data_IF_367192205027
#
_entry.id   IF_367192205027
#
_cell.length_a   1.000
_cell.length_b   1.000
_cell.length_c   1.000
_cell.angle_alpha   90.00
_cell.angle_beta   90.00
_cell.angle_gamma   90.00
#
_symmetry.space_group_name_H-M   'P 1'
#
loop_
_entity.id
_entity.type
_entity.pdbx_description
1 polymer ?
#
# COMPACT_ATOMS: atom_id res chain seq x y z
N UNK A 1 -8.00 -7.47 -1.04
CA UNK A 1 -7.35 -6.97 -2.65
C UNK A 1 -7.09 -5.29 -2.07
N UNK A 2 -6.59 -4.76 -2.60
CA UNK A 2 -6.26 -3.32 -2.26
C UNK A 2 -5.70 -1.96 -3.53
N UNK A 3 -5.44 -1.17 -3.72
CA UNK A 3 -4.88 -0.24 -4.25
C UNK A 3 -4.04 0.71 -3.50
N UNK A 4 -2.55 0.57 -4.50
CA UNK A 4 -1.74 1.42 -3.40
C UNK A 4 -0.94 2.36 -4.31
N UNK A 5 -1.44 3.47 -4.10
CA UNK A 5 -0.46 4.47 -5.31
C UNK A 5 0.18 5.29 -4.39
N UNK A 6 1.79 5.82 -4.82
CA UNK A 6 2.37 6.72 -3.95
C UNK A 6 2.86 7.50 -5.23
N UNK A 7 3.07 9.13 -4.99
CA UNK A 7 3.84 10.18 -5.63
C UNK A 7 5.08 10.41 -5.14
N UNK A 8 6.49 10.60 -5.11
CA UNK A 8 7.45 11.40 -4.85
C UNK A 8 7.76 12.66 -5.82
N UNK A 9 7.61 14.13 -5.02
CA UNK A 9 7.78 14.83 -6.06
C UNK A 9 8.63 16.46 -5.25
N UNK A 10 9.95 16.43 -5.39
CA UNK A 10 10.44 17.72 -4.49
C UNK A 10 10.56 17.00 -2.75
N UNK A 11 10.71 16.07 -2.42
CA UNK A 11 10.72 15.77 -1.24
C UNK A 11 9.74 15.47 -0.62
N UNK A 12 8.57 15.40 -1.18
CA UNK A 12 7.48 15.38 -0.66
C UNK A 12 6.57 14.13 -0.85
N UNK A 13 6.34 13.38 -0.55
CA UNK A 13 5.33 11.90 -0.91
C UNK A 13 4.22 12.15 -0.33
N UNK A 14 3.31 11.86 -1.53
CA UNK A 14 1.65 11.51 -1.35
C UNK A 14 1.52 10.18 -1.21
N UNK A 15 0.90 9.00 -0.34
CA UNK A 15 0.49 7.76 -0.58
C UNK A 15 -0.44 7.12 -0.03
N UNK A 16 -1.16 6.39 -0.68
CA UNK A 16 -2.53 6.35 -0.76
C UNK A 16 -2.49 4.55 -0.27
N UNK A 17 -3.64 4.33 0.18
CA UNK A 17 -4.12 3.19 0.25
C UNK A 17 -5.12 2.64 0.57
N UNK A 18 -5.83 2.38 -0.57
CA UNK A 18 -7.47 1.61 -0.93
C UNK A 18 -7.99 0.24 -0.56
N UNK A 19 -8.07 -0.09 1.12
CA UNK A 19 -8.26 -1.01 1.78
C UNK A 19 -9.41 -2.00 0.67
N UNK A 20 -9.81 -2.73 0.12
CA UNK A 20 -11.20 -3.86 -0.32
C UNK A 20 -11.06 -4.69 1.02
N UNK A 21 -12.17 -5.27 1.43
CA UNK A 21 -12.37 -6.68 2.12
C UNK A 21 -11.33 -7.79 1.44
N UNK A 22 -10.62 -8.17 2.33
CA UNK A 22 -9.14 -9.36 1.84
C UNK A 22 -10.20 -10.65 1.35
N UNK A 23 -10.97 -11.22 2.43
CA UNK A 23 -11.31 -12.12 2.23
C UNK A 23 -12.75 -12.16 3.29
N UNK A 24 -13.69 -13.33 3.48
CA UNK A 24 -14.91 -13.19 4.33
C UNK A 24 -14.07 -13.18 5.58
N UNK A 25 -13.27 -13.36 6.31
CA UNK A 25 -12.92 -13.44 7.51
C UNK A 25 -12.38 -12.10 8.19
N UNK A 26 -12.75 -11.23 6.95
CA UNK A 26 -12.08 -9.48 7.39
C UNK A 26 -12.87 -9.19 8.91
N UNK A 27 -12.25 -9.14 9.95
CA UNK A 27 -13.22 -8.44 10.95
C UNK A 27 -12.91 -6.85 11.66
N UNK A 28 -11.92 -6.19 10.66
CA UNK A 28 -11.90 -4.81 10.67
C UNK A 28 -10.27 -4.48 10.68
N UNK A 29 -10.18 -2.93 10.56
CA UNK A 29 -8.95 -2.19 10.78
C UNK A 29 -9.59 -1.28 11.15
N UNK A 30 -7.98 -0.49 11.87
CA UNK A 30 -7.83 0.76 12.32
C UNK A 30 -6.28 1.46 12.36
N UNK A 31 -6.66 2.41 12.23
CA UNK A 31 -5.20 3.65 12.54
C UNK A 31 -4.47 3.49 13.86
N UNK A 32 -3.17 2.90 13.75
CA UNK A 32 -2.34 2.41 15.44
C UNK A 32 -1.19 3.12 15.12
N UNK A 33 -0.58 3.02 15.89
CA UNK A 33 1.07 3.05 16.17
C UNK A 33 1.41 2.26 17.13
N UNK A 34 2.46 1.53 15.92
CA UNK A 34 2.93 0.55 16.50
C UNK A 34 4.78 0.58 16.41
N UNK A 35 5.36 0.43 17.24
CA UNK A 35 6.91 0.42 17.50
C UNK A 35 7.49 1.91 16.25
N UNK A 36 7.37 3.34 16.72
CA UNK A 36 7.21 4.08 16.24
C UNK A 36 6.39 4.53 14.77
N UNK A 37 5.88 2.99 14.17
CA UNK A 37 5.17 3.09 12.91
C UNK A 37 3.60 3.46 13.02
N UNK A 38 3.22 4.64 12.70
CA UNK A 38 2.04 4.70 12.07
C UNK A 38 1.30 4.18 10.97
N UNK A 39 0.29 3.52 11.27
CA UNK A 39 -0.36 2.53 10.23
C UNK A 39 -1.56 1.88 10.18
N UNK A 40 -2.36 1.69 9.25
CA UNK A 40 -3.29 0.81 9.24
C UNK A 40 -3.26 -0.59 9.66
N UNK A 41 -3.82 -1.14 10.68
CA UNK A 41 -3.37 -2.42 11.49
C UNK A 41 -4.20 -3.24 11.09
N UNK A 42 -3.91 -4.44 10.31
CA UNK A 42 -5.16 -5.33 10.33
C UNK A 42 -5.97 -6.29 11.40
N UNK A 43 -6.74 -6.25 11.96
CA UNK A 43 -7.20 -6.85 13.20
C UNK A 43 -7.14 -8.13 13.39
N UNK A 44 -7.04 -9.13 11.65
CA UNK A 44 -7.14 -10.43 11.80
C UNK A 44 -5.63 -10.97 11.58
N UNK A 45 -4.79 -10.30 11.18
CA UNK A 45 -3.40 -11.01 11.08
C UNK A 45 -2.34 -10.47 11.89
N UNK A 46 -2.65 -9.44 12.84
CA UNK A 46 -1.71 -8.62 13.43
C UNK A 46 -0.50 -7.82 12.95
N UNK A 47 -0.67 -7.61 11.75
CA UNK A 47 -0.22 -7.41 10.96
C UNK A 47 -0.17 -5.75 10.04
N UNK A 48 0.25 -4.85 9.70
CA UNK A 48 0.03 -3.84 8.78
C UNK A 48 -0.46 -3.99 7.63
N UNK A 49 -1.11 -2.94 6.95
CA UNK A 49 -1.66 -3.01 5.34
C UNK A 49 -1.14 -1.96 4.68
N UNK A 50 -0.59 -1.18 5.41
CA UNK A 50 0.64 0.37 5.43
C UNK A 50 1.18 0.48 6.40
N UNK A 51 1.98 1.38 6.34
CA UNK A 51 2.41 2.37 7.81
C UNK A 51 3.61 3.55 7.18
N UNK A 52 3.40 3.89 7.83
CA UNK A 52 5.15 5.30 8.13
C UNK A 52 5.52 5.22 9.44
N UNK A 53 6.97 4.70 9.38
CA UNK A 53 7.78 5.20 10.25
C UNK A 53 8.36 6.28 10.92
N UNK A 54 7.73 7.05 11.73
CA UNK A 54 8.26 8.26 12.36
C UNK A 54 9.84 8.76 12.21
N UNK A 55 10.14 8.12 12.70
CA UNK A 55 12.15 7.93 12.63
C UNK A 55 12.36 7.34 11.61
N UNK A 56 12.48 6.31 10.63
CA UNK A 56 14.02 6.04 9.60
C UNK A 56 12.88 7.06 8.58
N UNK A 57 11.40 7.22 8.99
CA UNK A 57 10.92 8.01 7.22
C UNK A 57 10.59 7.22 6.35
N UNK A 58 10.76 5.72 6.32
CA UNK A 58 10.45 4.64 5.62
C UNK A 58 8.86 4.27 5.73
N UNK A 59 8.51 4.44 4.60
CA UNK A 59 7.09 3.80 4.55
C UNK A 59 6.77 2.60 3.37
N UNK A 60 5.37 2.01 3.31
CA UNK A 60 5.02 1.35 2.76
C UNK A 60 3.69 1.06 2.64
N UNK A 61 3.24 -0.36 2.14
CA UNK A 61 1.92 -1.26 2.03
C UNK A 61 2.07 -2.15 1.29
N UNK A 62 1.16 -3.25 1.60
CA UNK A 62 1.37 -4.30 0.34
C UNK A 62 -0.40 -5.01 0.13
N UNK A 63 0.23 -5.90 -0.99
CA UNK A 63 -1.05 -6.05 -1.95
C UNK A 63 -0.53 -8.04 -2.00
N UNK A 64 -2.15 -8.11 -1.86
CA UNK A 64 -1.85 -10.05 -1.91
C UNK A 64 -1.54 -10.10 -3.95
N UNK A 65 -0.88 -11.08 -4.08
CA UNK A 65 -1.14 -11.66 -5.77
C UNK A 65 -2.03 -12.83 -5.17
N UNK A 66 -2.77 -13.34 -6.18
CA UNK A 66 -3.39 -14.81 -6.11
C UNK A 66 -2.21 -15.52 -6.75
N UNK A 67 -2.32 -16.90 -6.03
CA UNK A 67 -1.28 -17.47 -6.61
C UNK A 67 -0.51 -18.73 -5.69
N UNK A 68 0.51 -18.09 -5.03
CA UNK A 68 1.22 -18.72 -3.64
C UNK A 68 0.50 -18.50 -2.34
N UNK A 69 0.33 -19.90 -2.14
CA UNK A 69 0.01 -19.51 -0.40
C UNK A 69 0.93 -20.03 0.32
N UNK A 70 1.28 -19.48 1.42
CA UNK A 70 1.96 -19.78 2.92
C UNK A 70 1.49 -18.96 4.24
N UNK A 71 1.98 -20.16 5.27
CA UNK A 71 1.48 -19.68 6.50
C UNK A 71 1.68 -18.22 6.94
N UNK A 72 2.94 -17.55 6.74
CA UNK A 72 3.18 -16.06 7.30
C UNK A 72 2.73 -15.19 6.56
N UNK A 73 2.35 -14.45 7.32
CA UNK A 73 1.46 -12.83 7.23
C UNK A 73 2.49 -12.05 6.47
N UNK A 74 1.95 -11.53 5.36
CA UNK A 74 2.74 -10.27 4.43
C UNK A 74 2.31 -8.84 5.19
N UNK A 75 1.26 -9.17 6.13
CA UNK A 75 1.88 -7.39 6.38
C UNK A 75 1.93 -7.41 8.81
N UNK A 76 2.84 -8.68 8.31
CA UNK A 76 3.85 -8.76 10.12
C UNK A 76 4.84 -8.71 8.82
N UNK A 77 5.01 -8.83 7.73
CA UNK A 77 6.54 -8.84 7.81
C UNK A 77 6.92 -7.33 7.21
N UNK A 78 5.81 -6.56 6.50
CA UNK A 78 5.91 -4.79 6.55
C UNK A 78 5.85 -4.49 7.53
N UNK A 79 5.27 -4.69 8.62
CA UNK A 79 5.75 -4.01 9.76
C UNK A 79 6.84 -4.65 10.29
N UNK A 80 7.24 -5.58 10.52
CA UNK A 80 8.75 -6.34 10.55
C UNK A 80 9.84 -5.12 9.95
N UNK A 81 9.89 -4.98 8.96
CA UNK A 81 10.58 -3.87 8.10
C UNK A 81 10.30 -2.71 8.50
N UNK A 82 8.96 -2.40 8.45
CA UNK A 82 9.30 -0.85 8.90
C UNK A 82 9.57 -0.34 10.45
N UNK A 83 9.08 -1.16 11.19
CA UNK A 83 9.59 -1.06 12.72
C UNK A 83 11.23 -0.92 12.72
N UNK A 84 11.71 -2.12 12.13
CA UNK A 84 13.46 -3.07 12.69
C UNK A 84 14.22 -1.55 11.46
N UNK A 85 14.03 -1.23 10.45
CA UNK A 85 14.40 -0.56 9.45
C UNK A 85 14.97 1.18 9.78
N UNK A 86 16.75 1.18 9.81
CA UNK A 86 16.60 2.61 9.75
C UNK A 86 17.06 3.46 8.57
N UNK A 87 16.83 2.31 7.35
CA UNK A 87 17.07 3.36 6.25
C UNK A 87 15.72 2.22 5.32
N UNK A 88 15.59 3.11 4.05
CA UNK A 88 15.04 2.48 2.87
C UNK A 88 15.59 0.93 2.28
N UNK A 89 16.78 0.95 2.47
CA UNK A 89 18.01 -0.23 1.75
C UNK A 89 18.13 -1.50 2.62
N UNK A 90 17.72 -0.79 4.24
CA UNK A 90 17.72 -2.16 5.08
C UNK A 90 16.33 -2.73 5.00
N UNK A 91 15.06 -1.91 4.75
CA UNK A 91 13.84 -2.21 4.97
C UNK A 91 13.74 -3.42 4.07
N UNK A 92 13.86 -2.70 2.50
CA UNK A 92 14.04 -3.70 1.48
C UNK A 92 14.97 -5.33 1.59
N UNK A 93 16.37 -5.03 1.88
CA UNK A 93 17.07 -6.40 2.65
C UNK A 93 16.35 -7.00 3.68
N UNK A 94 15.57 -6.44 4.50
CA UNK A 94 14.64 -7.34 5.67
C UNK A 94 13.65 -8.01 4.68
N UNK A 95 13.13 -7.01 4.07
CA UNK A 95 11.66 -7.86 3.32
C UNK A 95 12.60 -8.90 1.99
N UNK A 96 13.55 -8.95 1.09
CA UNK A 96 14.47 -9.42 0.48
C UNK A 96 14.75 -10.94 0.75
N UNK A 97 15.32 -11.13 2.16
CA UNK A 97 15.82 -11.97 2.83
C UNK A 97 15.13 -13.25 3.62
N UNK A 98 13.36 -12.16 3.76
CA UNK A 98 12.61 -13.09 4.29
C UNK A 98 11.74 -13.58 3.56
N UNK A 99 11.12 -13.02 2.18
CA UNK A 99 10.58 -13.43 1.07
C UNK A 99 11.55 -14.76 0.48
N UNK A 100 12.65 -14.55 -0.13
CA UNK A 100 13.58 -15.77 -0.37
C UNK A 100 13.06 -17.19 0.46
N UNK A 101 13.10 -16.97 1.61
CA UNK A 101 12.31 -17.90 2.58
C UNK A 101 11.64 -18.87 1.96
N UNK A 102 11.07 -18.25 1.43
CA UNK A 102 9.36 -18.84 0.97
C UNK A 102 8.38 -19.07 1.67
N UNK A 103 8.32 -18.38 2.41
CA UNK A 103 7.51 -18.86 3.74
C UNK A 103 6.10 -18.01 4.15
N UNK A 104 6.25 -16.70 2.96
CA UNK A 104 5.17 -16.41 2.98
C UNK A 104 4.40 -15.74 1.41
N UNK A 105 3.20 -15.87 1.12
CA UNK A 105 2.39 -16.13 0.28
C UNK A 105 2.67 -14.89 -0.77
N UNK A 106 2.16 -14.60 -1.92
CA UNK A 106 2.67 -14.19 -2.74
C UNK A 106 2.30 -12.56 -2.90
N UNK A 107 2.69 -11.59 -2.92
CA UNK A 107 2.87 -10.28 -2.86
C UNK A 107 3.42 -9.25 -3.89
N UNK A 108 3.18 -8.22 -3.61
CA UNK A 108 3.39 -6.70 -4.18
C UNK A 108 3.79 -6.34 -2.77
N UNK A 109 4.77 -5.81 -2.42
CA UNK A 109 5.26 -4.53 -1.43
C UNK A 109 5.68 -3.38 -2.38
N UNK A 110 5.46 -2.05 -1.51
CA UNK A 110 5.47 -0.69 -1.90
C UNK A 110 6.67 -0.08 -1.01
N UNK A 111 7.30 0.17 -0.84
CA UNK A 111 8.10 0.60 0.15
C UNK A 111 9.17 1.58 -0.55
N UNK A 112 9.40 3.04 0.79
CA UNK A 112 10.14 4.00 0.35
C UNK A 112 10.79 4.98 1.23
N UNK A 113 11.09 6.12 0.80
CA UNK A 113 11.41 7.05 2.15
C UNK A 113 11.45 8.14 0.65
N UNK A 114 11.52 9.58 1.05
CA UNK A 114 11.68 10.87 0.62
C UNK A 114 12.43 11.17 -0.37
N UNK A 115 13.25 10.22 -0.55
CA UNK A 115 14.35 10.28 -1.98
C UNK A 115 13.87 9.03 -2.99
N UNK A 116 13.22 8.04 -2.67
CA UNK A 116 13.31 6.94 -3.83
C UNK A 116 12.07 5.92 -3.42
N UNK A 117 11.81 5.35 -4.36
CA UNK A 117 10.79 4.35 -3.67
C UNK A 117 11.06 2.66 -4.24
N UNK A 118 10.54 1.56 -3.74
CA UNK A 118 11.01 0.34 -4.36
C UNK A 118 9.57 -0.42 -4.74
N UNK A 119 9.23 -1.22 -5.38
CA UNK A 119 8.32 -2.54 -5.74
C UNK A 119 9.36 -3.69 -6.18
N UNK A 120 9.01 -4.14 -4.73
CA UNK A 120 9.30 -6.21 -4.05
C UNK A 120 8.42 -6.74 -4.97
N UNK A 121 8.01 -7.72 -5.42
CA UNK A 121 7.54 -8.65 -5.82
C UNK A 121 7.90 -9.94 -5.46
N UNK A 122 7.11 -10.88 -4.61
CA UNK A 122 7.36 -12.44 -4.65
C UNK A 122 6.54 -13.50 -4.85
N UNK A 123 6.99 -14.84 -5.23
CA UNK A 123 6.14 -15.74 -5.62
C UNK A 123 7.17 -16.54 -5.23
N UNK A 124 6.32 -17.47 -3.80
CA UNK A 124 7.49 -18.98 -3.31
C UNK A 124 8.80 -18.00 -3.23
N UNK A 125 9.87 -18.72 -3.60
CA UNK A 125 11.36 -17.96 -2.67
C UNK A 125 12.00 -17.03 -4.15
N UNK A 126 10.58 -17.03 -5.56
CA UNK A 126 11.19 -15.56 -6.27
C UNK A 126 11.26 -14.26 -5.81
N UNK A 127 12.03 -13.90 -5.96
CA UNK A 127 11.68 -12.32 -5.33
C UNK A 127 12.78 -11.44 -6.67
N UNK A 128 11.65 -10.62 -6.55
CA UNK A 128 12.06 -9.30 -7.65
C UNK A 128 12.04 -8.39 -6.72
N UNK A 129 12.63 -7.20 -6.93
CA UNK A 129 12.94 -5.49 -6.70
C UNK A 129 13.09 -4.54 -7.25
N UNK A 130 12.48 -3.40 -7.63
CA UNK A 130 12.39 -2.64 -8.71
C UNK A 130 12.17 -1.67 -8.00
N UNK A 131 13.82 -0.52 -8.79
CA UNK A 131 13.13 1.58 -8.01
C UNK A 131 12.06 1.79 -9.08
N UNK A 132 11.32 2.82 -8.09
CA UNK A 132 10.72 3.22 -9.23
C UNK A 132 10.68 4.94 -8.88
N UNK A 133 10.28 5.34 -10.56
CA UNK A 133 10.54 7.16 -10.33
C UNK A 133 8.94 7.53 -10.57
N UNK A 134 8.64 8.79 -9.65
CA UNK A 134 7.80 9.84 -9.44
C UNK A 134 6.46 9.48 -8.96
N UNK A 135 5.70 8.10 -9.71
CA UNK A 135 4.91 7.34 -9.49
C UNK A 135 4.81 6.41 -9.85
N UNK A 136 4.43 5.69 -8.53
CA UNK A 136 3.87 4.50 -8.12
C UNK A 136 2.17 3.60 -8.20
N UNK A 137 1.97 3.03 -8.95
CA UNK A 137 0.68 2.35 -8.67
C UNK A 137 0.86 0.46 -8.68
N UNK A 138 0.33 0.88 -7.44
CA UNK A 138 0.67 -0.92 -7.27
C UNK A 138 -0.84 -1.44 -7.03
N UNK A 139 -0.95 -2.58 -7.62
CA UNK A 139 -2.51 -3.25 -7.37
C UNK A 139 -2.08 -4.90 -7.30
N UNK A 140 -3.12 -5.80 -7.26
CA UNK A 140 -3.11 -6.95 -6.54
C UNK A 140 -2.65 -8.01 -8.26
N UNK A 141 -1.84 -7.16 -9.04
CA UNK A 141 -0.51 -7.99 -9.95
C UNK A 141 0.94 -7.95 -9.57
N UNK A 142 1.27 -8.97 -10.40
CA UNK A 142 2.82 -8.24 -10.70
C UNK A 142 2.95 -7.90 -11.62
N UNK A 143 3.89 -7.08 -11.58
CA UNK A 143 4.76 -6.27 -12.73
C UNK A 143 5.71 -7.01 -13.61
N UNK A 144 6.82 -7.78 -12.41
CA UNK A 144 7.75 -8.27 -13.26
C UNK A 144 7.64 -9.56 -13.43
N UNK A 145 7.47 -9.85 -12.27
CA UNK A 145 7.11 -11.67 -12.05
C UNK A 145 6.23 -12.01 -13.19
N UNK A 146 6.28 -13.23 -13.68
CA UNK A 146 5.47 -14.07 -14.70
C UNK A 146 4.71 -14.95 -13.77
N UNK A 147 4.86 -15.21 -13.25
CA UNK A 147 4.09 -16.23 -12.00
C UNK A 147 2.52 -15.29 -11.27
N UNK A 148 1.86 -16.18 -10.61
CA UNK A 148 0.64 -15.73 -9.88
C UNK A 148 -0.50 -15.28 -11.16
N UNK A 149 -1.50 -15.20 -10.65
CA UNK A 149 -2.86 -15.31 -11.60
C UNK A 149 -2.90 -13.35 -11.31
N UNK A 150 -2.75 -13.25 -13.08
CA UNK A 150 -3.57 -11.59 -13.33
C UNK A 150 -4.80 -11.30 -13.45
N UNK A 151 -5.23 -10.17 -12.42
CA UNK A 151 -6.50 -10.45 -12.53
C UNK A 151 -6.95 -9.26 -13.25
N UNK A 152 -8.02 -9.60 -14.54
CA UNK A 152 -8.59 -7.99 -14.85
C UNK A 152 -9.01 -6.64 -14.25
N UNK A 153 -9.78 -7.34 -13.16
CA UNK A 153 -10.41 -6.15 -12.62
C UNK A 153 -9.07 -5.21 -11.81
N UNK A 154 -7.53 -5.89 -11.81
CA UNK A 154 -6.47 -5.36 -10.92
C UNK A 154 -5.78 -4.52 -12.07
N UNK A 155 -5.84 -4.85 -13.44
CA UNK A 155 -5.13 -4.47 -14.72
C UNK A 155 -6.21 -2.65 -14.75
N UNK A 156 -7.43 -3.36 -14.72
CA UNK A 156 -8.19 -2.18 -15.21
C UNK A 156 -8.31 -0.90 -14.22
N UNK A 157 -7.98 -1.18 -13.27
CA UNK A 157 -7.96 -0.24 -12.08
C UNK A 157 -6.40 0.65 -12.17
N UNK A 158 -5.41 -0.09 -12.00
CA UNK A 158 -4.19 0.43 -12.38
C UNK A 158 -4.35 1.45 -13.57
N UNK A 159 -4.55 0.97 -14.58
CA UNK A 159 -4.76 1.71 -15.85
C UNK A 159 -6.02 2.84 -15.67
N UNK A 160 -7.25 3.15 -14.93
CA UNK A 160 -7.90 4.25 -14.95
C UNK A 160 -7.08 4.83 -13.67
N UNK A 161 -6.38 4.27 -12.58
CA UNK A 161 -5.53 5.42 -11.96
C UNK A 161 -4.30 6.36 -12.40
N UNK A 162 -3.63 5.40 -13.34
CA UNK A 162 -2.48 6.00 -14.57
C UNK A 162 -3.52 7.13 -15.39
N UNK A 163 -4.74 6.93 -16.05
CA UNK A 163 -5.38 7.97 -16.60
C UNK A 163 -6.12 9.36 -16.01
N UNK A 164 -6.17 8.92 -14.43
CA UNK A 164 -6.07 9.73 -13.74
C UNK A 164 -5.60 10.85 -13.35
N UNK A 165 -4.17 10.20 -13.23
CA UNK A 165 -2.63 10.82 -12.71
C UNK A 165 -2.17 11.64 -13.79
N UNK A 166 -2.13 10.83 -15.20
CA UNK A 166 -1.90 11.79 -16.12
C UNK A 166 -2.26 13.16 -16.53
N UNK A 167 -3.30 13.22 -16.29
CA UNK A 167 -4.02 14.59 -16.46
C UNK A 167 -3.90 15.64 -16.18
N UNK A 168 -2.57 15.61 -14.49
CA UNK A 168 -2.02 16.35 -13.89
C UNK A 168 -0.59 16.90 -14.04
N UNK A 169 -0.27 18.16 -13.85
CA UNK A 169 0.80 18.83 -13.75
C UNK A 169 1.69 18.83 -12.32
N UNK A 170 0.55 18.39 -11.80
CA UNK A 170 1.21 18.38 -10.13
C UNK A 170 0.18 17.88 -9.49
N UNK A 171 0.42 17.10 -8.47
CA UNK A 171 -0.63 16.02 -7.31
C UNK A 171 -0.52 17.04 -6.15
N UNK A 172 -1.95 16.83 -5.86
CA UNK A 172 -2.12 17.16 -4.29
C UNK A 172 -2.97 16.31 -3.27
N UNK A 173 -3.14 16.75 -2.52
CA UNK A 173 -3.54 15.72 -1.11
C UNK A 173 -5.24 15.82 -1.82
N UNK A 174 -5.96 16.48 -2.06
CA UNK A 174 -7.28 16.77 -2.66
C UNK A 174 -7.20 15.50 -3.69
N UNK A 175 -6.02 15.53 -4.69
CA UNK A 175 -6.29 14.63 -5.91
C UNK A 175 -6.13 13.18 -5.57
N UNK A 176 -5.57 13.13 -4.45
CA UNK A 176 -5.36 11.59 -4.18
C UNK A 176 -6.23 11.31 -3.02
N UNK A 177 -7.63 12.12 -2.47
CA UNK A 177 -8.65 11.84 -2.05
C UNK A 177 -9.66 11.79 -2.73
N UNK A 178 -9.59 12.74 -4.11
CA UNK A 178 -10.48 11.98 -5.46
C UNK A 178 -10.36 10.91 -5.39
N UNK A 179 -9.24 10.71 -6.08
CA UNK A 179 -8.56 8.83 -6.73
C UNK A 179 -9.21 8.26 -5.29
N UNK A 180 -9.32 8.22 -4.41
CA UNK A 180 -10.24 7.12 -4.07
C UNK A 180 -10.83 6.73 -3.38
N UNK A 181 -11.74 8.15 -4.58
CA UNK A 181 -13.48 7.74 -4.86
C UNK A 181 -13.31 7.46 -6.18
N UNK A 182 -12.81 7.57 -7.05
CA UNK A 182 -12.80 6.84 -8.15
C UNK A 182 -14.21 5.55 -8.30
N UNK A 183 -14.96 6.01 -9.47
CA UNK A 183 -15.54 5.22 -10.13
C UNK A 183 -15.57 5.31 -11.64
N UNK A 184 -15.00 3.56 -11.91
CA UNK A 184 -14.91 3.43 -13.38
C UNK A 184 -15.04 2.47 -13.34
N UNK A 185 -16.49 1.80 -13.50
CA UNK A 185 -16.97 0.04 -13.55
C UNK A 185 -16.33 -1.08 -12.90
N UNK A 186 -15.18 -1.44 -13.81
CA UNK A 186 -14.18 -2.87 -13.07
C UNK A 186 -13.25 -1.86 -12.81
N UNK A 187 -12.27 -0.57 -12.71
CA UNK A 187 -11.79 0.26 -12.88
C UNK A 187 -11.46 0.82 -11.98
N UNK A 188 -12.91 0.81 -10.71
CA UNK A 188 -13.07 1.62 -9.82
C UNK A 188 -12.16 0.98 -8.22
N UNK A 189 -11.46 2.49 -7.98
CA UNK A 189 -10.94 2.26 -6.95
C UNK A 189 -11.57 2.64 -5.72
N UNK A 190 -12.66 3.12 -5.58
CA UNK A 190 -14.14 3.05 -4.25
C UNK A 190 -14.86 1.76 -5.23
N UNK A 191 -14.81 1.04 -3.74
CA UNK A 191 -15.49 -0.53 -5.00
C UNK A 191 -16.81 -0.84 -3.71
N UNK A 192 -18.06 -0.85 -4.47
CA UNK A 192 -19.09 -1.21 -3.65
C UNK A 192 -19.51 -2.53 -3.75
N UNK A 193 -20.32 -3.45 -3.08
CA UNK A 193 -21.07 -4.96 -3.26
C UNK A 193 -20.02 -5.90 -1.87
N UNK A 194 -19.75 -6.86 -2.83
CA UNK A 194 -19.32 -7.66 -1.76
C UNK A 194 -18.14 -7.88 -1.66
N UNK A 195 -16.71 -7.46 -2.42
CA UNK A 195 -15.51 -7.02 -2.92
C UNK A 195 -15.48 -5.44 -2.33
N UNK A 196 -15.87 -4.86 -1.28
CA UNK A 196 -16.22 -3.34 -0.97
C UNK A 196 -15.35 -2.77 -0.89
N UNK A 197 -14.88 -1.70 -0.65
CA UNK A 197 -13.91 -0.72 0.22
C UNK A 197 -13.96 -0.81 1.14
N UNK A 198 -13.71 -0.96 2.02
CA UNK A 198 -13.79 -0.89 3.84
C UNK A 198 -12.99 0.22 4.37
N UNK A 199 -11.83 0.59 4.10
CA UNK A 199 -11.36 1.76 4.25
C UNK A 199 -10.30 2.58 3.23
N UNK A 200 -9.64 3.69 3.97
CA UNK A 200 -8.98 4.53 3.09
C UNK A 200 -7.70 4.67 4.33
N UNK A 201 -6.38 5.04 3.72
CA UNK A 201 -5.60 5.35 4.75
C UNK A 201 -4.11 6.45 3.87
N UNK A 202 -3.91 7.54 3.96
CA UNK A 202 -3.49 8.32 3.16
C UNK A 202 -2.24 9.33 3.84
N UNK A 203 -0.88 9.09 3.68
CA UNK A 203 -0.21 9.84 4.18
C UNK A 203 0.60 10.61 3.30
N UNK A 204 0.72 11.96 3.52
CA UNK A 204 1.08 13.26 3.27
C UNK A 204 2.63 13.49 3.73
N UNK A 205 3.97 13.49 3.33
CA UNK A 205 4.69 13.40 4.25
C UNK A 205 5.55 14.45 3.36
N UNK A 206 6.50 15.05 4.80
CA UNK A 206 7.98 16.14 4.06
C UNK A 206 8.88 16.05 4.72
N UNK A 207 9.69 16.73 4.71
CA UNK A 207 10.86 16.80 5.68
C UNK A 207 11.02 17.64 6.92
N UNK A 208 9.34 18.56 7.04
CA UNK A 208 8.87 19.28 7.86
C UNK A 208 7.73 18.72 8.59
N UNK A 209 7.00 17.63 7.65
CA UNK A 209 5.83 17.76 8.22
C UNK A 209 5.08 16.45 7.59
N UNK A 210 4.92 15.67 8.54
CA UNK A 210 4.03 14.50 8.38
C UNK A 210 1.97 14.09 8.76
N UNK A 211 1.54 14.22 7.89
CA UNK A 211 -0.16 14.12 8.08
C UNK A 211 -0.47 13.08 7.72
N UNK A 212 -1.72 12.29 8.65
CA UNK A 212 -2.30 10.96 7.98
C UNK A 212 -3.21 11.34 7.79
N UNK A 213 -4.00 10.96 6.98
CA UNK A 213 -5.73 10.70 6.80
C UNK A 213 -6.38 9.42 6.90
N UNK A 214 -7.39 9.26 7.64
CA UNK A 214 -7.81 8.07 7.48
C UNK A 214 -9.71 8.24 7.11
N UNK A 215 -10.02 7.23 6.76
CA UNK A 215 -11.89 7.15 6.33
C UNK A 215 -11.93 5.79 6.30
N UNK A 216 -13.03 5.55 7.14
CA UNK A 216 -13.45 4.13 7.82
C UNK A 216 -14.90 4.37 6.44
N UNK A 217 -14.95 2.90 5.75
CA UNK A 217 -15.39 2.91 4.66
C UNK A 217 -15.37 3.42 3.34
N UNK A 218 -15.91 3.27 2.51
CA UNK A 218 -15.93 3.82 1.48
C UNK A 218 -15.70 5.31 1.69
N UNK A 219 -14.79 5.66 0.60
CA UNK A 219 -14.07 6.80 0.89
C UNK A 219 -15.30 7.26 -0.26
N UNK A 220 -16.26 7.68 -1.22
CA UNK A 220 -17.42 7.71 -1.78
C UNK A 220 -18.32 8.29 -0.79
N UNK A 221 -18.53 7.76 -0.01
CA UNK A 221 -19.49 7.98 0.96
C UNK A 221 -19.14 8.10 2.23
N UNK A 222 -18.32 8.65 3.10
CA UNK A 222 -17.40 8.83 4.23
C UNK A 222 -16.23 10.13 3.96
N UNK A 223 -15.80 10.07 4.74
CA UNK A 223 -14.63 11.57 5.44
C UNK A 223 -13.65 11.52 5.98
N UNK A 224 -12.95 11.77 5.33
CA UNK A 224 -11.44 11.64 5.76
C UNK A 224 -11.26 12.43 7.03
N UNK A 225 -10.82 11.60 8.23
CA UNK A 225 -10.70 12.01 9.40
C UNK A 225 -9.26 12.40 10.00
N UNK A 226 -8.36 13.47 10.10
CA UNK A 226 -6.66 13.76 10.17
C UNK A 226 -6.50 12.72 11.09
N UNK A 227 -5.63 11.62 11.57
CA UNK A 227 -5.49 11.21 12.34
C UNK A 227 -3.92 11.69 13.21
N UNK A 228 -4.29 12.06 13.82
CA UNK A 228 -2.84 12.17 15.45
C UNK A 228 -2.44 11.05 15.84
N UNK A 229 -0.93 10.67 15.35
CA UNK A 229 -0.19 9.70 16.58
C UNK A 229 0.48 10.32 17.08
N UNK A 230 0.39 9.79 18.96
CA UNK A 230 1.42 10.57 19.97
C UNK A 230 2.35 9.75 20.09
#
# INVERSE_FOLDING_TARGET
MCTIVASLSGGRLLFLENRDVPDERFIGDMPAMLEDVAALFDLRSSGVVCGFNLRSRVYGGVTNVLGYEAPKSRGVLLLKALAKASSLGEAVGILVSELRTGEYSSAVYLIGDLKSMVRVESYGREVCAEELEGIAVVTNIFHELKSGIRLETSVAREEAVRRFLQQRKSLSLEDFMQLARLHMGVGSVCRHGVKQTVSSMLFKISSEKSEVYYCRGNPCRSQYSKIYFH
#
